data_IF_112786925314
#
_entry.id   IF_112786925314
#
_cell.length_a   1.000
_cell.length_b   1.000
_cell.length_c   1.000
_cell.angle_alpha   90.00
_cell.angle_beta   90.00
_cell.angle_gamma   90.00
#
_symmetry.space_group_name_H-M   'P 1'
#
loop_
_entity.id
_entity.type
_entity.pdbx_description
1 polymer ?
#
# COMPACT_ATOMS: atom_id res chain seq x y z
N UNK A 1 -6.28 6.69 -12.16
CA UNK A 1 -6.80 8.18 -11.90
C UNK A 1 -7.81 8.16 -10.88
N UNK A 2 -6.79 9.22 -9.74
CA UNK A 2 -7.83 9.30 -8.41
C UNK A 2 -8.13 10.77 -8.34
N UNK A 3 -9.37 11.15 -8.16
CA UNK A 3 -10.32 12.54 -7.99
C UNK A 3 -11.05 12.85 -6.94
N UNK A 4 -10.84 13.74 -6.32
CA UNK A 4 -11.71 14.34 -5.36
C UNK A 4 -12.22 15.51 -5.74
N UNK A 5 -13.83 15.39 -5.53
CA UNK A 5 -14.97 16.25 -5.84
C UNK A 5 -15.85 16.86 -5.03
N UNK A 6 -15.53 17.87 -4.96
CA UNK A 6 -16.26 19.20 -3.83
C UNK A 6 -16.17 18.67 -2.54
N UNK A 7 -14.78 18.19 -2.64
CA UNK A 7 -14.58 17.69 -0.52
C UNK A 7 -14.46 18.36 0.13
N UNK A 8 -15.27 18.13 1.24
CA UNK A 8 -15.47 18.92 2.39
C UNK A 8 -15.43 17.92 3.37
N UNK A 9 -14.76 18.50 4.57
CA UNK A 9 -14.59 17.72 5.88
C UNK A 9 -14.83 18.47 7.30
N UNK A 10 -15.76 18.54 8.12
CA UNK A 10 -15.95 19.20 9.14
C UNK A 10 -15.59 18.49 10.37
N UNK A 11 -15.19 18.78 11.20
CA UNK A 11 -14.90 18.36 13.00
C UNK A 11 -15.98 19.09 13.68
N UNK A 12 -16.73 18.84 13.80
CA UNK A 12 -17.33 19.39 14.54
C UNK A 12 -18.20 20.38 14.19
N UNK A 13 -18.18 21.58 14.41
CA UNK A 13 -18.30 23.25 13.89
C UNK A 13 -17.19 24.12 13.02
N UNK A 14 -16.07 23.35 12.83
CA UNK A 14 -14.46 23.79 12.02
C UNK A 14 -14.81 23.06 10.86
N UNK A 15 -14.61 23.73 9.77
CA UNK A 15 -13.75 22.95 8.50
C UNK A 15 -12.42 22.97 8.59
N UNK A 16 -12.20 21.43 8.39
CA UNK A 16 -10.66 21.48 8.12
C UNK A 16 -10.30 21.49 6.75
N UNK A 17 -11.29 21.16 5.98
CA UNK A 17 -11.04 21.89 4.81
C UNK A 17 -12.40 22.06 4.22
N UNK A 18 -12.78 22.37 3.00
CA UNK A 18 -13.90 22.95 2.13
C UNK A 18 -13.62 23.16 0.87
N UNK A 19 -14.85 21.80 -0.11
CA UNK A 19 -14.94 22.13 -1.50
C UNK A 19 -13.59 22.05 -2.16
N UNK A 20 -12.76 21.10 -1.86
CA UNK A 20 -11.69 20.78 -2.40
C UNK A 20 -11.78 19.95 -3.43
N UNK A 21 -11.26 20.28 -4.74
CA UNK A 21 -11.66 19.95 -6.20
C UNK A 21 -9.81 19.46 -6.57
N UNK A 22 -9.46 18.21 -6.60
CA UNK A 22 -8.22 17.65 -7.49
C UNK A 22 -8.23 16.46 -8.05
N UNK A 23 -7.62 16.39 -8.77
CA UNK A 23 -7.49 15.17 -10.11
C UNK A 23 -5.85 14.70 -10.01
N UNK A 24 -5.85 13.61 -9.24
CA UNK A 24 -4.39 13.20 -9.76
C UNK A 24 -4.57 12.29 -10.78
N UNK A 25 -3.60 12.90 -11.74
CA UNK A 25 -3.27 11.39 -13.09
C UNK A 25 -2.31 10.54 -13.07
N UNK A 26 -2.50 9.74 -13.69
CA UNK A 26 -1.59 8.02 -13.94
C UNK A 26 0.20 9.19 -14.15
N UNK A 27 0.73 8.10 -13.68
CA UNK A 27 2.31 8.55 -13.82
C UNK A 27 3.15 9.49 -13.33
N UNK A 28 2.18 10.28 -12.09
CA UNK A 28 2.39 11.28 -11.85
C UNK A 28 2.68 11.06 -10.09
N UNK A 29 4.04 11.77 -9.55
CA UNK A 29 3.71 11.52 -8.23
C UNK A 29 3.41 12.80 -7.64
N UNK A 30 2.76 13.31 -6.29
CA UNK A 30 2.31 14.18 -6.07
C UNK A 30 2.88 14.31 -4.75
N UNK A 31 3.57 15.45 -4.49
CA UNK A 31 3.65 16.08 -2.92
C UNK A 31 2.17 16.69 -2.08
N UNK A 32 1.96 16.19 -1.44
CA UNK A 32 1.22 16.80 0.05
C UNK A 32 1.99 18.02 0.71
N UNK A 33 2.31 19.19 0.60
CA UNK A 33 2.39 19.82 1.58
C UNK A 33 1.77 20.74 2.61
N UNK A 34 1.98 21.29 3.70
CA UNK A 34 1.26 21.72 4.49
C UNK A 34 2.12 21.97 5.58
N UNK A 35 1.47 23.01 7.12
CA UNK A 35 1.32 22.95 8.08
C UNK A 35 0.74 22.13 8.91
N UNK A 36 1.29 21.97 9.54
CA UNK A 36 1.39 20.52 10.87
C UNK A 36 -0.38 20.66 11.47
N UNK A 37 -1.13 20.08 11.37
CA UNK A 37 -2.65 20.00 11.71
C UNK A 37 -3.16 20.68 10.94
N UNK A 38 -2.55 20.80 9.22
CA UNK A 38 -3.73 20.92 7.91
C UNK A 38 -4.59 20.01 7.48
N UNK A 39 -4.17 18.90 7.57
CA UNK A 39 -5.61 17.64 7.48
C UNK A 39 -4.62 16.91 6.01
N UNK A 40 -3.40 16.67 6.04
CA UNK A 40 -2.67 16.12 5.09
C UNK A 40 -3.12 14.62 4.92
N UNK A 41 -2.91 14.10 6.15
CA UNK A 41 -2.99 12.03 6.51
C UNK A 41 -4.28 12.17 6.55
N UNK A 42 -5.44 13.56 7.21
CA UNK A 42 -6.99 13.06 7.15
C UNK A 42 -7.18 12.97 5.65
N UNK A 43 -6.57 13.80 4.91
CA UNK A 43 -7.03 13.86 3.57
C UNK A 43 -6.35 12.48 2.65
N UNK A 44 -5.99 11.60 2.82
CA UNK A 44 -5.05 10.72 2.15
C UNK A 44 -5.99 9.70 3.29
N UNK A 45 -6.29 9.40 4.24
CA UNK A 45 -7.53 8.51 4.67
C UNK A 45 -8.91 8.60 3.66
N UNK A 46 -9.21 9.93 3.26
CA UNK A 46 -10.69 10.04 2.63
C UNK A 46 -10.48 9.35 1.43
N UNK A 47 -9.15 10.05 0.36
CA UNK A 47 -8.74 9.26 -0.81
C UNK A 47 -8.71 7.64 -0.97
N UNK A 48 -8.41 7.11 0.52
CA UNK A 48 -7.86 5.45 0.61
C UNK A 48 -9.46 5.39 0.89
N UNK A 49 -10.28 5.67 1.31
CA UNK A 49 -12.10 5.34 1.69
C UNK A 49 -11.61 4.97 3.25
N UNK A 50 -10.92 5.00 3.66
CA UNK A 50 -10.63 4.74 5.84
C UNK A 50 -11.88 5.77 6.84
N UNK A 51 -11.77 6.96 5.71
CA UNK A 51 -12.37 8.43 6.24
C UNK A 51 -13.98 8.41 5.32
N UNK A 52 -15.23 8.68 5.54
CA UNK A 52 -16.12 9.44 5.04
C UNK A 52 -15.45 10.89 5.09
N UNK A 53 -16.16 11.55 4.00
CA UNK A 53 -16.23 13.00 3.68
C UNK A 53 -17.54 13.17 4.49
N UNK A 54 -18.04 15.08 5.21
CA UNK A 54 -19.19 15.76 5.26
C UNK A 54 -19.59 15.75 3.96
N UNK A 55 -19.15 15.74 3.05
CA UNK A 55 -20.02 16.32 1.20
C UNK A 55 -18.66 16.31 0.45
N UNK A 56 -18.80 15.81 -0.77
CA UNK A 56 -18.39 15.44 -2.15
C UNK A 56 -18.22 13.87 -2.15
N UNK A 57 -17.13 13.56 -2.84
CA UNK A 57 -16.96 12.44 -3.59
C UNK A 57 -15.28 11.96 -3.83
N UNK A 58 -15.14 10.79 -3.65
CA UNK A 58 -13.76 10.06 -3.64
C UNK A 58 -14.36 9.21 -5.24
N UNK A 59 -13.13 9.47 -6.58
CA UNK A 59 -14.03 8.67 -8.06
C UNK A 59 -12.14 8.14 -8.24
N UNK A 60 -12.05 7.12 -8.46
CA UNK A 60 -11.13 6.34 -8.41
C UNK A 60 -11.48 5.35 -9.96
N UNK A 61 -10.74 5.43 -11.20
CA UNK A 61 -10.92 4.48 -12.48
C UNK A 61 -11.04 3.31 -12.05
N UNK A 62 -12.07 2.58 -12.35
CA UNK A 62 -12.65 1.45 -12.54
C UNK A 62 -11.57 0.43 -12.74
N UNK A 63 -11.17 -0.80 -12.26
CA UNK A 63 -10.20 -1.51 -12.18
C UNK A 63 -8.98 -1.06 -11.64
N UNK A 64 -8.46 -0.06 -11.08
CA UNK A 64 -7.15 0.52 -10.31
C UNK A 64 -7.31 0.01 -8.70
N UNK A 65 -6.01 -0.80 -8.65
CA UNK A 65 -5.75 -1.14 -7.08
C UNK A 65 -4.93 0.10 -6.55
N UNK A 66 -5.68 0.64 -5.38
CA UNK A 66 -4.86 1.50 -4.76
C UNK A 66 -4.26 0.79 -3.31
N UNK A 67 -3.44 1.35 -3.18
CA UNK A 67 -2.22 0.96 -1.66
C UNK A 67 -2.30 1.91 -0.77
N UNK A 68 -2.51 2.11 0.50
CA UNK A 68 -2.30 3.07 1.66
C UNK A 68 -1.25 2.49 2.56
N UNK A 69 -0.23 3.23 2.48
CA UNK A 69 0.42 2.65 3.81
C UNK A 69 -0.10 2.91 5.15
N UNK A 70 -0.51 1.93 5.92
CA UNK A 70 -1.29 1.94 7.05
C UNK A 70 -0.52 2.03 8.00
N UNK A 71 -0.62 2.76 9.48
CA UNK A 71 0.10 2.77 10.58
C UNK A 71 -0.46 2.01 11.40
N UNK A 72 -1.24 0.99 11.40
CA UNK A 72 -1.60 -0.11 12.49
C UNK A 72 -1.04 -1.24 12.64
N UNK A 73 0.29 -0.69 13.41
CA UNK A 73 1.57 -1.98 13.97
C UNK A 73 0.61 -3.22 14.17
N UNK A 74 -0.33 -3.05 15.32
CA UNK A 74 -0.95 -4.48 15.46
C UNK A 74 -1.90 -5.29 15.03
N UNK A 75 -2.32 -5.05 14.06
CA UNK A 75 -3.02 -5.58 13.28
C UNK A 75 -2.67 -6.96 12.48
N UNK A 76 -1.24 -7.39 12.38
CA UNK A 76 -0.75 -8.06 11.60
C UNK A 76 0.00 -9.32 12.66
N UNK A 77 0.14 -9.08 13.58
CA UNK A 77 0.46 -9.88 14.68
C UNK A 77 1.01 -11.16 14.83
N UNK A 78 -0.12 -11.60 14.03
CA UNK A 78 -0.75 -13.07 14.07
C UNK A 78 -0.63 -13.37 12.47
N UNK A 79 0.53 -13.12 11.98
CA UNK A 79 0.69 -13.48 10.22
C UNK A 79 2.41 -13.69 10.28
N UNK A 80 2.55 -14.26 9.44
CA UNK A 80 4.07 -13.98 8.81
C UNK A 80 4.48 -12.75 8.49
N UNK A 81 6.03 -12.62 8.33
CA UNK A 81 5.80 -11.29 7.20
C UNK A 81 6.02 -11.46 5.96
N UNK A 82 6.17 -12.67 5.11
CA UNK A 82 5.77 -12.78 3.86
C UNK A 82 4.04 -12.47 3.94
N UNK A 83 2.92 -13.75 4.66
CA UNK A 83 1.53 -13.45 4.64
C UNK A 83 1.14 -11.76 4.76
N UNK A 84 1.80 -10.90 5.74
CA UNK A 84 1.61 -9.67 5.75
C UNK A 84 2.35 -8.83 4.03
N UNK A 85 3.17 -8.91 4.11
CA UNK A 85 3.79 -8.20 2.86
C UNK A 85 2.19 -8.49 1.51
N UNK A 86 2.61 -9.67 1.42
CA UNK A 86 1.49 -10.49 0.08
C UNK A 86 -0.02 -9.77 0.71
N UNK A 87 -0.60 -9.35 1.83
CA UNK A 87 -1.86 -8.91 2.19
C UNK A 87 -1.99 -7.40 1.48
N UNK A 88 -0.77 -6.91 0.88
CA UNK A 88 -1.35 -5.65 0.36
C UNK A 88 -1.64 -5.62 -1.20
N UNK A 89 -1.74 -7.40 -1.26
CA UNK A 89 -2.59 -7.30 -2.68
C UNK A 89 -3.67 -7.99 -2.45
N UNK A 90 -4.37 -7.99 -1.37
CA UNK A 90 -5.70 -8.83 -0.85
C UNK A 90 -6.03 -9.94 -1.66
N UNK A 91 -6.64 -9.52 -2.78
CA UNK A 91 -7.17 -10.41 -4.04
C UNK A 91 -6.03 -11.38 -4.14
N UNK A 92 -4.69 -11.20 -4.37
CA UNK A 92 -3.47 -12.30 -4.87
C UNK A 92 -3.85 -13.01 -2.97
N UNK A 93 -3.25 -12.81 -2.13
CA UNK A 93 -3.64 -13.26 -0.89
C UNK A 93 -4.78 -14.56 -0.53
N UNK A 94 -5.80 -13.84 -0.98
CA UNK A 94 -7.24 -14.60 -0.60
C UNK A 94 -7.25 -15.99 -1.69
N UNK A 95 -6.38 -15.71 -3.00
CA UNK A 95 -6.47 -16.87 -3.78
C UNK A 95 -5.50 -17.93 -3.53
N UNK A 96 -4.01 -17.31 -2.53
CA UNK A 96 -3.31 -18.17 -2.24
C UNK A 96 -4.08 -18.98 -1.45
N UNK A 97 -4.79 -18.43 -0.11
CA UNK A 97 -5.11 -19.36 1.12
C UNK A 97 -6.54 -20.30 0.48
N UNK A 98 -6.99 -19.84 -0.57
CA UNK A 98 -8.58 -20.33 -1.06
C UNK A 98 -7.41 -21.66 -1.77
N UNK A 99 -6.37 -21.88 -2.72
CA UNK A 99 -5.94 -22.51 -3.17
C UNK A 99 -5.36 -23.91 -2.23
N UNK A 100 -4.71 -23.34 -1.11
CA UNK A 100 -4.28 -24.30 0.23
C UNK A 100 -5.12 -24.83 0.49
N UNK A 101 -6.48 -24.15 1.05
CA UNK A 101 -7.47 -24.67 1.32
C UNK A 101 -8.20 -25.78 0.45
N UNK A 102 -8.25 -26.00 -0.61
CA UNK A 102 -9.05 -26.62 -1.70
C UNK A 102 -8.08 -27.55 -1.58
N UNK A 103 -6.60 -27.69 -1.79
CA UNK A 103 -5.78 -28.61 -2.00
C UNK A 103 -5.43 -29.62 -1.01
N UNK A 104 -5.44 -29.04 0.52
CA UNK A 104 -5.76 -29.46 1.90
C UNK A 104 -6.78 -30.67 2.31
N UNK A 105 -7.84 -30.45 1.68
CA UNK A 105 -9.26 -31.60 1.63
C UNK A 105 -8.70 -33.00 1.36
N UNK A 106 -9.39 -33.66 2.47
CA UNK A 106 -8.83 -35.25 2.31
C UNK A 106 -10.07 -35.31 1.19
N UNK A 107 -11.15 -35.06 1.19
CA UNK A 107 -12.53 -35.17 0.16
C UNK A 107 -12.35 -34.14 -1.24
N UNK A 108 -11.29 -34.48 -2.16
CA UNK A 108 -11.30 -33.46 -3.19
C UNK A 108 -12.45 -33.80 -4.10
N UNK A 109 -13.12 -32.85 -4.36
CA UNK A 109 -14.11 -33.07 -5.49
C UNK A 109 -14.32 -32.59 -6.86
N UNK A 110 -14.93 -32.97 -7.58
CA UNK A 110 -14.70 -32.65 -9.57
C UNK A 110 -14.90 -31.00 -8.97
N UNK A 111 -15.95 -30.64 -8.39
CA UNK A 111 -15.98 -29.03 -7.95
C UNK A 111 -14.96 -28.03 -7.31
N UNK A 112 -14.05 -29.13 -6.35
CA UNK A 112 -12.50 -28.41 -6.06
C UNK A 112 -12.02 -28.16 -7.01
N UNK A 113 -11.40 -29.13 -7.88
CA UNK A 113 -10.98 -29.46 -9.27
C UNK A 113 -10.92 -28.36 -10.52
N UNK A 114 -12.32 -27.72 -10.39
CA UNK A 114 -12.44 -26.34 -11.63
C UNK A 114 -12.36 -25.34 -10.38
N UNK A 115 -12.66 -25.32 -9.52
CA UNK A 115 -12.38 -23.96 -8.53
C UNK A 115 -11.46 -23.60 -8.72
N UNK A 116 -9.91 -25.01 -8.39
CA UNK A 116 -8.77 -25.06 -8.35
C UNK A 116 -8.02 -24.34 -9.51
N UNK A 117 -8.75 -25.00 -10.46
CA UNK A 117 -8.37 -24.14 -11.95
C UNK A 117 -8.70 -23.07 -12.25
N UNK A 118 -9.58 -22.81 -11.80
CA UNK A 118 -10.06 -20.82 -12.26
C UNK A 118 -9.13 -20.06 -11.45
N UNK A 119 -8.67 -20.58 -10.12
CA UNK A 119 -7.90 -20.02 -9.33
C UNK A 119 -6.31 -19.66 -9.81
N UNK A 120 -6.14 -21.18 -10.21
CA UNK A 120 -4.58 -21.26 -10.89
C UNK A 120 -4.29 -20.22 -12.04
N UNK A 121 -5.65 -20.11 -12.67
CA UNK A 121 -5.71 -18.86 -13.81
C UNK A 121 -5.41 -17.32 -13.17
N UNK A 122 -6.44 -17.11 -12.35
CA UNK A 122 -6.23 -15.82 -12.02
C UNK A 122 -4.97 -15.42 -11.16
N UNK A 123 -4.28 -16.45 -10.18
CA UNK A 123 -3.44 -16.69 -9.93
C UNK A 123 -1.84 -16.14 -10.67
N UNK A 124 -2.07 -16.73 -11.92
CA UNK A 124 -0.56 -16.64 -12.77
C UNK A 124 -1.11 -15.05 -13.42
N UNK A 125 -2.24 -14.97 -13.65
CA UNK A 125 -2.28 -13.29 -14.48
C UNK A 125 -1.67 -12.30 -13.53
N UNK A 126 -1.82 -12.63 -11.89
CA UNK A 126 -1.25 -11.69 -11.30
C UNK A 126 0.22 -11.66 -10.68
N UNK A 127 0.49 -12.53 -11.68
CA UNK A 127 1.78 -13.24 -11.69
C UNK A 127 2.35 -13.75 -9.97
N UNK A 128 1.43 -14.58 -9.39
CA UNK A 128 1.23 -15.06 -8.31
C UNK A 128 2.46 -16.24 -7.99
N UNK A 129 3.04 -16.35 -9.17
CA UNK A 129 4.30 -16.99 -8.93
C UNK A 129 5.59 -16.26 -8.69
N UNK A 130 6.05 -15.13 -8.65
CA UNK A 130 6.40 -14.34 -7.93
C UNK A 130 6.23 -13.60 -6.85
N UNK A 131 5.23 -13.62 -6.00
CA UNK A 131 4.74 -12.78 -5.49
C UNK A 131 6.09 -13.12 -4.09
N UNK A 132 6.50 -14.33 -3.55
CA UNK A 132 7.37 -14.72 -2.57
C UNK A 132 8.97 -13.65 -2.60
N UNK A 133 8.81 -14.05 -4.07
CA UNK A 133 9.85 -13.57 -4.45
C UNK A 133 10.35 -11.80 -4.79
N UNK A 134 8.69 -11.13 -4.91
CA UNK A 134 8.80 -9.82 -4.87
C UNK A 134 8.40 -9.15 -3.73
N UNK A 135 8.26 -9.64 -2.60
CA UNK A 135 8.16 -9.84 -1.42
C UNK A 135 9.14 -9.62 -1.02
N UNK A 136 10.39 -10.70 -0.87
CA UNK A 136 11.83 -10.77 -0.34
C UNK A 136 12.47 -9.30 -0.65
N UNK A 137 12.41 -8.90 -2.44
CA UNK A 137 13.19 -7.88 -2.96
C UNK A 137 13.09 -6.83 -1.92
N UNK A 138 11.08 -6.46 -1.39
CA UNK A 138 11.06 -5.20 -0.91
C UNK A 138 11.19 -5.38 0.32
N UNK A 139 11.16 -6.46 0.93
CA UNK A 139 11.75 -6.54 2.70
C UNK A 139 13.43 -6.51 2.43
N UNK A 140 14.33 -7.06 2.25
CA UNK A 140 15.24 -6.61 1.58
C UNK A 140 16.34 -5.47 1.23
N UNK A 141 15.25 -4.88 0.72
CA UNK A 141 15.56 -3.69 0.20
C UNK A 141 15.35 -2.33 1.39
N UNK A 142 13.95 -2.90 2.08
CA UNK A 142 14.45 -1.78 3.44
C UNK A 142 14.68 -2.57 4.47
N UNK A 143 16.07 -3.64 4.30
CA UNK A 143 16.72 -3.92 5.28
C UNK A 143 16.14 -5.37 5.95
N UNK A 144 15.33 -5.54 6.10
CA UNK A 144 14.55 -6.74 6.56
C UNK A 144 15.50 -8.06 6.32
N UNK A 145 16.21 -8.58 7.34
CA UNK A 145 17.09 -9.72 6.93
C UNK A 145 16.00 -10.92 6.36
N UNK A 146 16.72 -11.90 5.80
CA UNK A 146 16.02 -12.84 4.79
C UNK A 146 15.45 -13.67 5.87
N UNK A 147 16.43 -14.20 7.44
CA UNK A 147 16.19 -14.86 8.27
C UNK A 147 14.97 -14.81 8.72
N UNK A 148 14.41 -13.03 8.76
CA UNK A 148 13.16 -13.02 9.57
C UNK A 148 11.84 -12.88 8.58
N UNK A 149 11.95 -13.12 6.77
CA UNK A 149 10.85 -12.99 6.08
C UNK A 149 9.98 -14.46 6.21
N UNK A 150 9.99 -15.41 7.20
CA UNK A 150 9.33 -16.23 7.86
C UNK A 150 8.88 -15.64 9.10
N UNK A 151 9.49 -15.35 9.99
CA UNK A 151 9.04 -15.02 11.47
C UNK A 151 7.38 -14.28 11.45
N UNK A 152 6.75 -14.49 12.81
CA UNK A 152 5.66 -13.86 13.10
C UNK A 152 6.05 -12.54 13.35
N UNK A 153 4.98 -12.11 13.00
CA UNK A 153 4.99 -10.12 12.95
C UNK A 153 4.93 -10.24 14.57
N UNK A 154 4.18 -10.43 15.34
CA UNK A 154 4.37 -10.29 17.02
C UNK A 154 5.55 -10.42 17.55
N UNK A 155 6.47 -11.18 16.63
CA UNK A 155 7.48 -11.16 17.97
C UNK A 155 9.12 -10.33 16.87
N UNK A 156 8.51 -9.02 16.05
CA UNK A 156 9.58 -8.23 15.63
C UNK A 156 9.38 -6.62 16.86
N UNK A 157 10.33 -5.96 16.24
CA UNK A 157 9.70 -4.67 16.61
C UNK A 157 9.38 -4.17 16.15
N UNK A 158 9.13 -2.52 16.77
CA UNK A 158 8.40 -1.69 16.55
C UNK A 158 8.88 -1.40 14.42
N UNK A 159 10.33 -1.31 14.58
CA UNK A 159 10.54 -0.56 13.43
C UNK A 159 10.69 -1.42 12.44
N UNK A 160 10.92 -2.68 12.46
CA UNK A 160 10.95 -3.65 11.47
C UNK A 160 9.27 -3.81 11.27
N UNK A 161 8.33 -3.45 12.22
CA UNK A 161 7.12 -3.89 12.02
C UNK A 161 6.77 -2.79 10.61
N UNK A 162 7.04 -1.18 11.29
CA UNK A 162 7.03 -0.02 10.64
C UNK A 162 7.34 -0.31 8.92
N UNK A 163 8.85 -1.12 8.69
CA UNK A 163 9.32 -1.30 7.46
C UNK A 163 8.23 -2.48 6.36
N UNK A 164 8.29 -3.31 7.03
CA UNK A 164 7.10 -4.30 6.57
C UNK A 164 5.95 -4.22 6.30
N UNK A 165 5.05 -3.15 7.29
CA UNK A 165 3.90 -2.56 6.37
C UNK A 165 3.89 -1.42 5.52
N UNK A 166 5.40 -1.18 5.00
CA UNK A 166 6.03 0.29 4.04
C UNK A 166 5.62 -1.08 2.43
N UNK A 167 6.58 -2.75 2.94
CA UNK A 167 6.54 -3.17 2.13
C UNK A 167 5.29 -3.61 1.32
N UNK A 168 4.55 -4.25 2.47
CA UNK A 168 3.08 -4.31 2.33
C UNK A 168 2.58 -3.57 1.30
N UNK A 169 2.22 -1.81 1.54
CA UNK A 169 1.69 -0.96 0.85
C UNK A 169 2.42 -0.76 -0.91
N UNK A 170 3.80 -1.25 -0.69
CA UNK A 170 4.67 -0.87 -2.39
C UNK A 170 4.06 -2.52 -2.97
N UNK A 171 3.52 -3.43 -2.16
CA UNK A 171 3.86 -5.06 -3.00
C UNK A 171 3.01 -4.81 -4.16
N UNK A 172 2.81 -5.53 -5.15
CA UNK A 172 2.35 -5.82 -6.14
C UNK A 172 2.14 -4.64 -7.06
N UNK A 173 2.76 -3.62 -7.23
CA UNK A 173 2.85 -2.76 -7.97
C UNK A 173 1.67 -1.68 -8.14
N UNK A 174 0.75 -1.36 -7.24
CA UNK A 174 -0.76 -0.68 -6.91
C UNK A 174 -0.34 0.42 -8.09
N UNK A 175 -1.68 0.85 -8.52
CA UNK A 175 -1.99 1.74 -9.69
C UNK A 175 -2.20 3.62 -9.01
N UNK A 176 -2.60 3.13 -7.42
CA UNK A 176 -2.46 4.30 -6.72
C UNK A 176 -1.75 4.07 -5.47
N UNK A 177 -0.49 4.94 -5.09
CA UNK A 177 -0.01 4.24 -3.84
C UNK A 177 -0.02 5.78 -3.07
N UNK A 178 -0.54 5.58 -1.49
CA UNK A 178 -0.67 6.85 -0.86
C UNK A 178 0.08 6.39 0.39
N UNK A 179 1.21 7.35 0.53
CA UNK A 179 2.25 7.52 1.70
C UNK A 179 1.69 8.52 2.75
N UNK A 180 1.85 8.10 3.49
CA UNK A 180 1.71 8.93 5.35
C UNK A 180 3.21 9.02 6.04
N UNK A 181 3.99 10.35 5.82
CA UNK A 181 5.19 10.02 6.14
C UNK A 181 6.39 8.94 6.31
N UNK A 182 6.62 8.07 5.06
CA UNK A 182 7.00 7.43 4.73
C UNK A 182 8.26 6.80 5.03
N UNK A 183 8.33 7.70 5.57
CA UNK A 183 10.60 7.84 6.19
C UNK A 183 10.49 8.04 7.21
N UNK A 184 9.52 7.95 8.06
CA UNK A 184 9.49 7.94 9.37
C UNK A 184 9.86 6.56 9.66
N UNK A 185 11.27 6.76 10.56
CA UNK A 185 11.14 5.01 11.73
C UNK A 185 12.04 4.48 10.55
N UNK A 186 12.56 4.80 9.61
CA UNK A 186 13.18 4.45 8.90
C UNK A 186 15.01 4.75 8.95
N UNK A 187 16.31 3.92 8.79
CA UNK A 187 17.38 4.10 8.52
C UNK A 187 17.75 4.95 7.41
N UNK A 188 18.94 5.42 6.69
CA UNK A 188 19.30 6.11 6.04
C UNK A 188 19.48 4.98 4.77
N UNK A 189 19.92 3.83 4.62
CA UNK A 189 20.23 2.66 3.80
C UNK A 189 18.87 2.50 3.20
N UNK A 190 17.37 2.27 4.15
CA UNK A 190 16.20 2.31 4.13
C UNK A 190 15.79 3.38 3.10
N UNK A 191 15.81 4.36 3.15
CA UNK A 191 15.59 6.01 2.82
C UNK A 191 15.82 6.09 1.41
N UNK A 192 17.37 6.15 1.01
CA UNK A 192 17.60 5.72 -0.62
C UNK A 192 17.25 5.09 -0.98
N UNK A 193 17.17 3.07 -0.49
CA UNK A 193 16.57 2.33 -1.78
C UNK A 193 14.67 3.18 -1.91
N UNK A 194 14.29 3.45 -0.75
CA UNK A 194 12.88 4.08 -1.22
C UNK A 194 12.77 4.95 -2.13
N UNK A 195 13.62 6.11 -2.06
CA UNK A 195 14.02 6.89 -2.91
C UNK A 195 14.23 6.41 -4.18
N UNK A 196 15.05 5.08 -4.40
CA UNK A 196 15.06 4.46 -6.00
C UNK A 196 14.05 4.19 -6.17
N UNK A 197 13.47 3.67 -5.67
CA UNK A 197 11.98 2.93 -5.64
C UNK A 197 10.77 3.76 -6.26
N UNK A 198 10.87 4.58 -5.32
CA UNK A 198 9.64 5.41 -6.11
C UNK A 198 10.17 6.20 -7.33
N UNK A 199 11.58 7.01 -7.83
CA UNK A 199 11.68 7.23 -8.71
C UNK A 199 11.77 6.46 -10.15
N UNK A 200 11.94 5.31 -10.06
CA UNK A 200 10.86 4.20 -10.70
C UNK A 200 10.14 3.70 -11.02
N UNK A 201 9.21 3.69 -10.18
CA UNK A 201 7.39 3.81 -10.19
C UNK A 201 6.38 4.14 -10.82
N UNK A 202 6.19 3.33 -11.68
CA UNK A 202 5.60 4.21 -12.66
C UNK A 202 4.00 4.61 -12.74
N UNK A 203 3.21 4.35 -11.58
CA UNK A 203 2.33 4.53 -11.34
C UNK A 203 2.01 6.15 -10.78
N UNK A 204 0.77 5.97 -10.15
CA UNK A 204 0.05 7.50 -9.31
C UNK A 204 0.76 7.53 -7.76
N UNK A 205 1.44 7.96 -7.48
CA UNK A 205 1.93 7.97 -6.32
C UNK A 205 1.70 9.69 -5.75
N UNK A 206 1.08 9.74 -4.62
CA UNK A 206 0.67 10.41 -3.18
C UNK A 206 1.00 10.51 -1.92
N UNK A 207 2.08 11.54 -2.09
CA UNK A 207 3.05 11.20 -0.61
C UNK A 207 2.79 12.81 0.03
N UNK A 208 2.75 12.36 1.68
CA UNK A 208 2.77 13.56 2.90
C UNK A 208 4.26 13.10 3.15
N UNK A 209 4.87 14.30 3.41
CA UNK A 209 6.09 14.39 4.05
C UNK A 209 6.33 15.59 4.53
N UNK A 210 7.02 16.07 5.53
CA UNK A 210 7.89 16.46 6.24
C UNK A 210 9.29 17.14 5.94
N UNK A 211 10.06 16.01 5.02
CA UNK A 211 11.10 16.23 4.24
C UNK A 211 11.01 16.27 3.05
N UNK A 212 11.60 17.78 3.13
CA UNK A 212 11.51 18.90 1.56
C UNK A 212 12.71 17.86 0.73
N UNK A 213 13.59 17.78 1.34
CA UNK A 213 14.44 16.53 0.38
C UNK A 213 14.19 15.50 -0.25
N UNK A 214 13.82 14.78 0.51
CA UNK A 214 12.63 13.45 0.20
C UNK A 214 11.69 13.89 -0.57
N UNK A 215 10.84 14.79 -0.96
CA UNK A 215 9.87 15.39 -2.04
C UNK A 215 10.61 15.68 -2.94
N UNK A 216 11.39 16.73 -2.81
CA UNK A 216 11.83 17.38 -3.99
C UNK A 216 12.69 16.85 -4.68
N UNK A 217 13.45 15.17 -4.75
CA UNK A 217 13.95 14.35 -5.20
C UNK A 217 13.14 13.66 -6.53
N UNK A 218 11.40 13.19 -6.08
CA UNK A 218 10.78 13.16 -6.96
C UNK A 218 9.80 13.80 -7.69
N UNK A 219 9.44 15.15 -7.22
CA UNK A 219 8.69 15.64 -8.09
C UNK A 219 9.05 16.63 -9.66
N UNK A 220 11.01 16.60 -9.71
CA UNK A 220 11.25 17.37 -10.25
C UNK A 220 12.26 16.27 -11.16
N UNK A 221 11.68 15.07 -11.08
CA UNK A 221 12.93 14.21 -12.05
C UNK A 221 12.07 13.84 -12.93
N UNK A 222 10.42 13.81 -13.26
CA UNK A 222 9.52 13.66 -14.31
C UNK A 222 9.00 14.93 -14.82
N UNK A 223 10.10 15.33 -15.41
CA UNK A 223 9.79 16.54 -16.54
C UNK A 223 10.92 16.08 -17.66
#
# INVERSE_FOLDING_TARGET
MIAANNVTLRIGKKALFEDVNIKFTEGNCYGLIGANGAGKSTFLKILSGQLETTSGDITITPGQRLSFLQQAHFKYDAYSVFDTVIMGNKRLYDIMKEKEAIYAKEDFTDEDGIRASELEGEFAEMNGWEAESDAAQLLNGLGIETELHYSIMGDLTGSQKVKILLAQALFGNPDILLLDEPTNHLDLDAIEWLEEFLINFENTVIVVSHDRYFLNKYTYRRY
#
